data_IF_767197549771
#
_entry.id   IF_767197549771
#
_cell.length_a   1.000
_cell.length_b   1.000
_cell.length_c   1.000
_cell.angle_alpha   90.00
_cell.angle_beta   90.00
_cell.angle_gamma   90.00
#
_symmetry.space_group_name_H-M   'P 1'
#
loop_
_entity.id
_entity.type
_entity.pdbx_description
1 polymer ?
#
# COMPACT_ATOMS: atom_id res chain seq x y z
N UNK A 1 7.28 -3.54 -1.76
CA UNK A 1 7.88 -2.81 -3.04
C UNK A 1 7.00 -2.23 -3.38
N UNK A 2 5.78 -2.25 -4.03
CA UNK A 2 4.80 -0.74 -4.72
C UNK A 2 4.78 0.30 -3.75
N UNK A 3 4.66 -0.21 -2.86
CA UNK A 3 4.22 1.87 -2.08
C UNK A 3 5.32 2.34 -1.87
N UNK A 4 6.68 1.62 -1.60
CA UNK A 4 7.65 2.58 -1.75
C UNK A 4 8.72 2.91 -3.06
N UNK A 5 8.06 2.00 -3.69
CA UNK A 5 8.43 2.96 -5.27
C UNK A 5 7.20 3.89 -5.62
N UNK A 6 6.18 4.15 -5.31
CA UNK A 6 5.69 5.30 -5.21
C UNK A 6 6.20 6.21 -4.28
N UNK A 7 6.58 6.29 -3.24
CA UNK A 7 7.01 7.05 -2.84
C UNK A 7 8.49 8.03 -4.04
N UNK A 8 8.95 7.38 -4.20
CA UNK A 8 9.75 8.24 -5.58
C UNK A 8 9.30 9.21 -6.06
N UNK A 9 8.04 9.14 -6.46
CA UNK A 9 7.29 10.34 -6.95
C UNK A 9 6.53 11.05 -5.58
N UNK A 10 6.50 10.38 -4.76
CA UNK A 10 5.15 11.47 -4.00
C UNK A 10 5.46 10.69 -2.56
N UNK A 11 6.13 11.74 -1.81
CA UNK A 11 6.99 11.47 -0.54
C UNK A 11 6.13 10.91 0.52
N UNK A 12 4.77 11.87 0.62
CA UNK A 12 3.52 11.53 0.96
C UNK A 12 2.39 10.82 1.02
N UNK A 13 1.62 10.31 1.95
CA UNK A 13 0.03 9.14 1.79
C UNK A 13 -0.93 10.23 1.32
N UNK A 14 -0.30 11.09 0.30
CA UNK A 14 -1.66 11.67 -0.05
C UNK A 14 -2.63 11.35 -0.96
N UNK A 15 -3.30 12.19 -1.91
CA UNK A 15 -4.75 11.83 -2.48
C UNK A 15 -3.92 11.17 -3.79
N UNK A 16 -2.57 11.55 -4.15
CA UNK A 16 -2.30 11.43 -5.53
C UNK A 16 -1.52 10.47 -5.27
N UNK A 17 -0.51 10.24 -3.98
CA UNK A 17 0.15 8.65 -3.66
C UNK A 17 -0.69 7.88 -3.65
N UNK A 18 -2.23 7.62 -2.94
CA UNK A 18 -2.51 6.56 -3.57
C UNK A 18 -3.46 6.20 -4.67
N UNK A 19 -4.09 7.06 -5.97
CA UNK A 19 -4.26 6.94 -6.77
C UNK A 19 -3.20 6.26 -8.07
N UNK A 20 -1.41 6.50 -7.31
CA UNK A 20 -0.58 5.53 -8.04
C UNK A 20 -0.66 4.27 -7.76
N UNK A 21 -0.34 4.09 -6.36
CA UNK A 21 -0.69 2.69 -5.82
C UNK A 21 -2.00 1.96 -6.26
N UNK A 22 -3.39 2.42 -6.88
CA UNK A 22 -4.78 2.25 -7.26
C UNK A 22 -4.11 1.64 -8.89
N UNK A 23 -3.38 2.81 -9.34
CA UNK A 23 -2.80 2.69 -10.98
C UNK A 23 -2.30 1.37 -10.83
N UNK A 24 -1.04 0.76 -10.58
CA UNK A 24 -0.22 -0.53 -10.02
C UNK A 24 -0.95 -1.43 -9.38
N UNK A 25 -1.76 -1.34 -8.57
CA UNK A 25 -1.84 -2.33 -7.22
C UNK A 25 -3.93 -2.44 -7.38
N UNK A 26 -4.25 -2.16 -8.16
CA UNK A 26 -6.04 -2.06 -7.86
C UNK A 26 -6.58 -2.44 -6.56
N UNK A 27 -5.91 -3.61 -6.35
CA UNK A 27 -6.68 -4.25 -5.08
C UNK A 27 -5.93 -3.90 -3.72
N UNK A 28 -5.31 -3.06 -3.69
CA UNK A 28 -4.25 -2.46 -2.94
C UNK A 28 -5.15 -2.49 -1.51
N UNK A 29 -6.37 -1.92 -0.98
CA UNK A 29 -7.25 -1.83 0.08
C UNK A 29 -7.62 -3.23 0.74
N UNK A 30 -7.88 -4.22 0.00
CA UNK A 30 -8.34 -5.49 0.27
C UNK A 30 -7.21 -6.15 0.98
N UNK A 31 -5.78 -5.67 0.47
CA UNK A 31 -4.57 -6.47 1.02
C UNK A 31 -3.93 -5.67 1.91
N UNK A 32 -4.55 -4.21 1.98
CA UNK A 32 -4.38 -3.77 3.43
C UNK A 32 -5.27 -4.01 4.60
N UNK A 33 -6.51 -3.82 4.08
CA UNK A 33 -7.38 -4.53 5.13
C UNK A 33 -6.36 -5.96 5.67
N UNK A 34 -6.59 -7.20 4.63
CA UNK A 34 -5.84 -8.25 5.33
C UNK A 34 -4.82 -8.50 6.39
N UNK A 35 -3.59 -7.58 6.10
CA UNK A 35 -2.58 -6.91 6.62
C UNK A 35 -2.62 -6.69 7.84
N UNK A 36 -3.71 -5.91 8.28
CA UNK A 36 -4.36 -5.01 9.48
C UNK A 36 -5.06 -6.50 10.46
N UNK A 37 -5.79 -6.95 9.44
CA UNK A 37 -6.24 -7.90 10.42
C UNK A 37 -5.13 -9.65 10.66
N UNK A 38 -4.17 -9.80 9.95
CA UNK A 38 -3.37 -10.82 10.22
C UNK A 38 -2.32 -10.53 10.46
N UNK A 39 -1.73 -9.11 10.61
CA UNK A 39 0.16 -8.96 11.28
C UNK A 39 0.25 -9.82 12.39
N UNK A 40 -0.14 -9.96 12.97
CA UNK A 40 -0.58 -10.78 14.50
C UNK A 40 0.29 -12.27 14.13
N UNK A 41 -0.47 -12.35 13.32
CA UNK A 41 0.24 -14.15 13.15
C UNK A 41 1.56 -14.08 12.04
N UNK A 42 1.81 -13.17 11.20
CA UNK A 42 2.66 -13.13 11.01
C UNK A 42 4.10 -12.64 11.97
N UNK A 43 4.56 -14.08 12.60
CA UNK A 43 5.78 -14.33 13.17
C UNK A 43 6.94 -14.40 11.71
N UNK A 44 8.20 -14.05 12.20
CA UNK A 44 9.60 -14.25 11.52
C UNK A 44 10.20 -15.03 11.43
#
# INVERSE_FOLDING_TARGET
>A
IVHELCHLREQNHSKKFWAQVAAILPDYKERRKWLKENSARLTW
#
